data_IF_225116723416
#
_entry.id   IF_225116723416
#
_cell.length_a   1.000
_cell.length_b   1.000
_cell.length_c   1.000
_cell.angle_alpha   90.00
_cell.angle_beta   90.00
_cell.angle_gamma   90.00
#
_symmetry.space_group_name_H-M   'P 1'
#
loop_
_entity.id
_entity.type
_entity.pdbx_description
1 polymer ?
#
# COMPACT_ATOMS: atom_id res chain seq x y z
N UNK A 1 9.20 23.34 10.05
CA UNK A 1 8.17 23.26 10.75
C UNK A 1 7.10 23.85 10.63
N UNK A 2 5.81 22.95 10.14
CA UNK A 2 4.41 23.71 10.16
C UNK A 2 4.34 23.01 8.93
N UNK A 3 3.35 22.36 8.99
CA UNK A 3 2.20 21.45 8.42
C UNK A 3 0.84 21.30 9.21
N UNK A 4 0.14 22.09 9.18
CA UNK A 4 -1.23 22.20 10.46
C UNK A 4 -1.99 20.85 9.61
N UNK A 5 -1.44 19.50 10.12
CA UNK A 5 -2.43 18.42 10.12
C UNK A 5 -3.44 18.85 10.87
N UNK A 6 -5.11 18.96 10.56
CA UNK A 6 -6.44 19.19 11.34
C UNK A 6 -6.27 19.25 12.71
N UNK A 7 -5.99 20.40 13.69
CA UNK A 7 -6.66 20.46 14.93
C UNK A 7 -7.55 21.58 15.07
N UNK A 8 -8.74 20.41 15.87
CA UNK A 8 -9.87 21.16 16.16
C UNK A 8 -10.75 20.15 16.97
N UNK A 9 -11.86 20.94 17.23
CA UNK A 9 -12.81 19.89 18.50
C UNK A 9 -13.81 19.55 17.22
N UNK A 10 -14.09 18.14 17.36
CA UNK A 10 -15.40 17.70 16.70
C UNK A 10 -16.72 17.32 17.60
N UNK A 11 -17.81 17.50 17.85
CA UNK A 11 -18.42 17.19 18.18
C UNK A 11 -19.08 15.51 18.43
N UNK A 12 -19.28 14.67 19.44
CA UNK A 12 -19.92 13.39 19.56
C UNK A 12 -21.34 13.50 19.44
N UNK A 13 -21.87 13.01 18.74
CA UNK A 13 -23.23 12.72 18.46
C UNK A 13 -24.04 11.62 18.77
N UNK A 14 -25.40 11.34 18.89
CA UNK A 14 -25.79 10.25 19.49
C UNK A 14 -25.10 8.99 18.55
N UNK A 15 -25.05 8.19 19.67
CA UNK A 15 -24.53 6.83 19.31
C UNK A 15 -22.83 6.93 18.57
N UNK A 16 -22.28 7.97 19.30
CA UNK A 16 -20.80 8.05 19.31
C UNK A 16 -20.33 8.17 17.60
N UNK A 17 -21.18 8.95 16.85
CA UNK A 17 -20.71 9.73 15.55
C UNK A 17 -20.07 10.38 15.94
N UNK A 18 -18.69 10.86 15.10
CA UNK A 18 -18.12 11.48 14.76
C UNK A 18 -18.32 12.24 13.54
N UNK A 19 -18.10 13.15 12.86
CA UNK A 19 -18.27 13.51 11.37
C UNK A 19 -17.04 14.50 11.25
N UNK A 20 -15.76 13.50 10.25
CA UNK A 20 -14.57 13.94 9.92
C UNK A 20 -14.74 14.80 9.24
N UNK A 21 -14.12 16.77 9.23
CA UNK A 21 -14.02 17.41 8.66
C UNK A 21 -13.38 17.52 7.09
N UNK A 22 -14.54 17.87 6.21
CA UNK A 22 -13.94 17.75 4.89
C UNK A 22 -12.31 17.83 4.31
N UNK A 23 -11.89 18.85 4.85
CA UNK A 23 -10.06 18.55 4.77
C UNK A 23 -9.65 17.76 5.25
N UNK A 24 -10.27 17.12 5.74
CA UNK A 24 -9.72 15.83 6.63
C UNK A 24 -9.85 14.34 5.29
N UNK A 25 -10.99 14.48 5.51
CA UNK A 25 -11.44 13.17 4.30
C UNK A 25 -10.91 13.02 2.98
N UNK A 26 -10.59 14.47 2.42
CA UNK A 26 -10.13 14.46 1.18
C UNK A 26 -9.31 14.55 1.01
N UNK A 27 -7.81 14.84 2.13
CA UNK A 27 -6.53 14.66 2.26
C UNK A 27 -6.39 13.62 2.10
N UNK A 28 -7.08 12.56 2.92
CA UNK A 28 -6.80 11.28 3.57
C UNK A 28 -7.79 10.32 2.35
N UNK A 29 -8.05 10.82 1.22
CA UNK A 29 -9.29 10.08 0.35
C UNK A 29 -10.19 8.85 1.16
N UNK A 30 -11.00 9.41 2.06
CA UNK A 30 -11.71 9.00 2.83
C UNK A 30 -13.12 8.77 2.19
N UNK A 31 -13.51 10.16 0.91
CA UNK A 31 -14.62 9.85 0.27
C UNK A 31 -14.35 8.84 -0.46
N UNK A 32 -13.13 7.68 -0.90
CA UNK A 32 -13.24 6.84 -1.62
C UNK A 32 -14.27 5.66 -1.01
N UNK A 33 -15.18 5.27 -2.16
CA UNK A 33 -16.08 4.05 -2.00
C UNK A 33 -15.15 2.60 -1.33
N UNK A 34 -15.82 2.09 -0.20
CA UNK A 34 -14.90 1.13 0.67
C UNK A 34 -13.68 1.37 1.27
N UNK A 35 -13.52 2.83 1.82
CA UNK A 35 -12.38 2.96 2.70
C UNK A 35 -12.81 3.06 3.82
N UNK A 36 -12.02 2.79 4.38
CA UNK A 36 -11.91 1.89 6.42
C UNK A 36 -11.06 2.84 6.72
N UNK A 37 -11.41 2.92 8.73
CA UNK A 37 -10.85 3.72 9.37
C UNK A 37 -10.47 2.12 10.59
N UNK A 38 -9.08 1.91 10.55
CA UNK A 38 -8.43 1.26 11.77
C UNK A 38 -8.53 1.97 13.05
N UNK A 39 -9.20 1.80 14.19
CA UNK A 39 -9.36 2.47 15.48
C UNK A 39 -8.50 1.64 16.85
N UNK A 40 -7.76 2.35 16.83
CA UNK A 40 -6.88 1.97 17.75
C UNK A 40 -6.80 3.03 19.56
N UNK A 41 -7.18 2.46 20.30
CA UNK A 41 -7.36 3.08 21.42
C UNK A 41 -5.79 2.41 22.18
N UNK A 42 -5.31 3.62 22.29
CA UNK A 42 -3.57 3.43 22.74
C UNK A 42 -3.75 3.79 24.34
N UNK A 43 -2.77 3.14 25.18
CA UNK A 43 -2.49 3.24 26.85
C UNK A 43 -2.56 4.73 27.04
N UNK A 44 -2.23 5.93 26.52
CA UNK A 44 -1.95 7.10 26.76
C UNK A 44 -3.40 7.60 26.83
N UNK A 45 -4.63 6.96 26.33
CA UNK A 45 -5.78 7.66 26.60
C UNK A 45 -6.09 8.40 24.60
N UNK A 46 -5.09 7.99 23.74
CA UNK A 46 -5.35 8.59 22.78
C UNK A 46 -5.88 7.55 21.53
N UNK A 47 -6.86 7.79 21.08
CA UNK A 47 -7.75 7.25 20.20
C UNK A 47 -6.86 7.09 18.58
N UNK A 48 -6.53 6.51 18.15
CA UNK A 48 -5.80 6.92 16.99
C UNK A 48 -6.82 6.03 15.72
N UNK A 49 -6.94 7.08 14.73
CA UNK A 49 -7.49 6.48 13.48
C UNK A 49 -6.69 6.69 12.21
N UNK A 50 -6.25 5.21 11.57
CA UNK A 50 -5.28 5.07 10.13
C UNK A 50 -6.70 4.99 9.76
N UNK A 51 -6.38 5.24 8.28
CA UNK A 51 -7.02 5.11 6.79
C UNK A 51 -5.91 3.99 6.54
N UNK A 52 -7.05 3.20 6.08
CA UNK A 52 -7.28 1.69 5.86
C UNK A 52 -7.84 1.23 4.61
N UNK A 53 -7.22 1.20 3.37
CA UNK A 53 -7.40 -0.01 2.14
C UNK A 53 -8.18 -1.02 2.03
N UNK A 54 -9.37 -1.51 2.10
CA UNK A 54 -9.62 -3.05 2.22
C UNK A 54 -9.02 -3.59 1.09
N UNK A 55 -8.23 -4.86 1.58
CA UNK A 55 -7.93 -5.35 0.05
C UNK A 55 -8.86 -7.16 -0.33
N UNK A 56 -9.39 -7.31 -0.90
CA UNK A 56 -10.16 -8.38 -0.86
C UNK A 56 -9.20 -9.64 -0.56
N UNK A 57 -9.85 -10.46 0.18
CA UNK A 57 -9.06 -11.83 0.50
C UNK A 57 -8.07 -12.47 0.23
N UNK A 58 -8.43 -12.61 -1.30
CA UNK A 58 -8.33 -13.32 -2.43
C UNK A 58 -6.94 -12.82 -2.55
N UNK A 59 -6.78 -11.08 -2.62
CA UNK A 59 -5.31 -10.95 -3.21
C UNK A 59 -4.95 -10.39 -1.54
N UNK A 60 -5.05 -10.68 -0.39
CA UNK A 60 -4.17 -10.36 0.62
C UNK A 60 -2.60 -10.79 0.74
N UNK A 61 -2.77 -11.73 0.07
CA UNK A 61 -1.57 -12.80 -0.10
C UNK A 61 -0.38 -11.77 -0.94
N UNK A 62 -0.65 -10.96 -1.57
CA UNK A 62 -0.10 -9.95 -2.34
C UNK A 62 0.74 -8.98 -1.00
N UNK A 63 0.30 -8.26 -0.20
CA UNK A 63 0.68 -7.46 0.71
C UNK A 63 1.23 -8.53 2.50
N UNK A 64 1.51 -9.68 1.79
CA UNK A 64 1.93 -10.10 2.77
C UNK A 64 3.68 -9.74 3.14
N UNK A 65 4.04 -9.42 3.69
CA UNK A 65 5.72 -9.00 4.29
C UNK A 65 7.03 -10.06 3.42
N UNK A 66 6.64 -11.62 3.19
CA UNK A 66 7.63 -12.42 2.73
C UNK A 66 7.61 -11.60 1.17
N UNK A 67 5.81 -11.18 0.78
CA UNK A 67 5.78 -11.25 -1.08
C UNK A 67 5.96 -9.66 -1.33
N UNK A 68 6.21 -8.74 -0.05
CA UNK A 68 6.52 -7.35 -0.45
C UNK A 68 8.16 -7.23 -0.22
N UNK A 69 8.83 -8.55 0.04
CA UNK A 69 10.35 -8.53 0.56
C UNK A 69 10.97 -8.61 -1.18
N UNK A 70 10.04 -9.80 -1.49
CA UNK A 70 10.76 -10.42 -2.94
C UNK A 70 9.92 -9.04 -4.59
N UNK A 71 9.78 -8.13 -3.94
CA UNK A 71 9.08 -7.50 -4.79
C UNK A 71 10.32 -5.85 -4.53
N UNK A 72 10.99 -5.75 -3.46
CA UNK A 72 11.78 -4.94 -3.17
C UNK A 72 13.24 -5.32 -3.84
N UNK A 73 13.23 -6.59 -3.82
CA UNK A 73 14.41 -7.14 -4.47
C UNK A 73 14.46 -7.69 -5.75
N UNK A 74 13.77 -7.63 -6.91
CA UNK A 74 13.36 -7.31 -7.49
C UNK A 74 13.15 -5.97 -8.26
N UNK A 75 12.75 -5.19 -7.51
CA UNK A 75 12.80 -3.44 -7.92
C UNK A 75 14.37 -3.58 -7.55
N UNK A 76 15.19 -3.77 -7.07
CA UNK A 76 16.55 -3.51 -6.63
C UNK A 76 17.49 -3.98 -7.91
N UNK A 77 16.69 -5.24 -8.35
CA UNK A 77 17.53 -5.98 -9.13
C UNK A 77 17.22 -5.43 -10.77
N UNK A 78 15.76 -4.58 -11.22
CA UNK A 78 15.87 -3.69 -12.21
C UNK A 78 16.58 -2.20 -12.52
N UNK A 79 16.29 -1.84 -10.85
CA UNK A 79 17.11 -0.80 -10.86
C UNK A 79 18.68 -0.49 -11.19
N UNK A 80 19.18 -1.94 -10.86
CA UNK A 80 20.67 -2.06 -11.04
C UNK A 80 21.06 -2.48 -12.25
N UNK A 81 19.90 -2.46 -13.34
CA UNK A 81 20.14 -2.78 -14.88
C UNK A 81 20.86 -4.42 -14.54
N UNK A 82 20.40 -5.41 -13.59
CA UNK A 82 20.66 -6.94 -13.63
C UNK A 82 19.32 -7.79 -13.99
N UNK A 83 18.92 -7.36 -15.27
CA UNK A 83 17.60 -7.66 -15.97
C UNK A 83 18.03 -8.03 -17.32
N UNK A 84 17.44 -9.01 -17.96
CA UNK A 84 17.80 -8.73 -19.16
C UNK A 84 16.73 -8.57 -20.39
N UNK A 85 17.00 -7.74 -21.56
CA UNK A 85 15.78 -7.32 -22.19
C UNK A 85 15.89 -8.31 -23.42
N UNK A 86 14.89 -8.14 -24.05
CA UNK A 86 14.77 -8.87 -25.37
C UNK A 86 14.15 -8.04 -26.39
N UNK A 87 14.63 -7.88 -27.37
CA UNK A 87 13.27 -7.08 -28.41
C UNK A 87 12.41 -8.04 -29.24
N UNK A 88 12.37 -8.97 -29.21
CA UNK A 88 11.17 -10.30 -29.46
C UNK A 88 11.15 -11.16 -28.68
N UNK A 89 9.89 -11.80 -28.23
CA UNK A 89 9.81 -13.25 -28.17
C UNK A 89 10.80 -14.29 -28.45
N UNK A 90 10.68 -14.57 -29.88
CA UNK A 90 11.65 -15.35 -30.29
C UNK A 90 13.19 -15.08 -29.55
N UNK A 91 13.48 -13.74 -29.34
CA UNK A 91 15.02 -13.52 -29.08
C UNK A 91 14.92 -14.06 -27.40
N UNK A 92 13.90 -14.03 -26.82
CA UNK A 92 13.85 -14.36 -25.25
C UNK A 92 13.51 -16.37 -25.26
N UNK A 93 13.18 -16.49 -26.09
CA UNK A 93 13.15 -18.32 -26.00
C UNK A 93 14.07 -18.85 -26.65
N UNK A 94 15.15 -18.27 -27.78
CA UNK A 94 16.51 -18.50 -27.96
C UNK A 94 17.40 -18.67 -27.17
N UNK A 95 17.17 -17.44 -26.16
CA UNK A 95 18.40 -17.31 -25.47
C UNK A 95 18.01 -18.55 -23.87
N UNK A 96 16.89 -19.08 -23.84
CA UNK A 96 16.69 -20.11 -22.56
C UNK A 96 17.07 -21.39 -23.16
N UNK A 97 17.28 -21.99 -24.49
CA UNK A 97 17.44 -22.71 -25.24
C UNK A 97 18.84 -22.57 -25.10
N UNK A 98 19.50 -22.14 -25.21
CA UNK A 98 21.00 -21.47 -25.33
C UNK A 98 21.33 -21.41 -23.69
N UNK A 99 20.86 -21.08 -22.56
CA UNK A 99 20.85 -21.72 -20.69
C UNK A 99 20.91 -22.73 -20.58
N UNK A 100 19.87 -23.83 -21.50
CA UNK A 100 19.75 -25.55 -20.82
C UNK A 100 20.85 -26.03 -22.00
N UNK A 101 21.88 -25.54 -23.17
CA UNK A 101 22.75 -25.76 -23.55
C UNK A 101 24.48 -26.25 -22.65
N UNK A 102 24.22 -25.06 -21.64
CA UNK A 102 25.76 -24.71 -21.32
C UNK A 102 25.59 -25.25 -20.03
N UNK A 103 24.51 -26.08 -19.39
CA UNK A 103 24.33 -27.18 -18.13
C UNK A 103 24.64 -28.56 -18.07
#
# INVERSE_FOLDING_TARGET
MSTAEFHGYVGVQSRGLIALPASVRERLRLNEPGTQLEVTERADGVVELRAAVPVPAEQAWFWTERWQQREREVDAHVAAGRVSTFDSGEAFLESLEALESEQ
#
